data_IF_479389525011
#
_entry.id   IF_479389525011
#
_cell.length_a   1.000
_cell.length_b   1.000
_cell.length_c   1.000
_cell.angle_alpha   90.00
_cell.angle_beta   90.00
_cell.angle_gamma   90.00
#
_symmetry.space_group_name_H-M   'P 1'
#
loop_
_entity.id
_entity.type
_entity.pdbx_description
1 polymer ?
#
# COMPACT_ATOMS: atom_id res chain seq x y z
N UNK A 1 -9.51 2.52 3.92
CA UNK A 1 -9.06 3.61 4.61
C UNK A 1 -8.06 3.65 5.79
N UNK A 2 -8.77 2.71 6.91
CA UNK A 2 -7.87 2.64 8.23
C UNK A 2 -6.64 1.56 7.81
N UNK A 3 -6.58 1.01 7.49
CA UNK A 3 -5.45 -0.22 6.67
C UNK A 3 -4.61 0.86 5.72
N UNK A 4 -4.77 1.81 5.42
CA UNK A 4 -3.80 2.89 4.52
C UNK A 4 -3.18 3.71 5.76
N UNK A 5 -3.95 4.44 6.52
CA UNK A 5 -3.56 5.12 8.15
C UNK A 5 -2.83 4.40 8.77
N UNK A 6 -3.05 3.19 8.88
CA UNK A 6 -2.34 2.40 9.92
C UNK A 6 -1.07 1.98 9.59
N UNK A 7 -1.01 2.17 8.27
CA UNK A 7 0.36 1.84 7.42
C UNK A 7 1.11 2.95 7.06
N UNK A 8 0.68 3.89 6.51
CA UNK A 8 0.86 5.20 6.24
C UNK A 8 2.26 6.03 7.15
N UNK A 9 0.78 6.14 8.51
CA UNK A 9 1.63 6.73 9.42
C UNK A 9 2.55 6.29 10.66
N UNK A 10 2.67 5.00 10.96
CA UNK A 10 4.06 4.65 11.21
C UNK A 10 4.99 4.37 10.48
N UNK A 11 4.99 4.08 8.96
CA UNK A 11 5.85 4.33 8.28
C UNK A 11 6.70 5.79 8.07
N UNK A 12 5.30 6.68 8.01
CA UNK A 12 6.17 8.09 7.77
C UNK A 12 6.87 8.21 8.86
N UNK A 13 6.59 7.59 9.93
CA UNK A 13 7.18 8.73 11.41
C UNK A 13 8.66 7.97 11.43
N UNK A 14 8.27 6.76 11.09
CA UNK A 14 9.74 6.00 11.33
C UNK A 14 10.95 6.45 10.05
N UNK A 15 10.34 7.02 8.53
CA UNK A 15 11.18 7.41 7.72
C UNK A 15 11.79 8.89 8.21
N UNK A 16 10.62 9.77 8.68
CA UNK A 16 10.75 10.98 9.62
C UNK A 16 11.94 11.13 10.87
N UNK A 17 11.30 10.63 11.84
CA UNK A 17 11.95 10.63 12.97
C UNK A 17 13.11 9.32 13.56
N UNK A 18 13.07 8.41 12.11
CA UNK A 18 14.16 7.18 12.96
C UNK A 18 15.50 7.16 12.06
N UNK A 19 16.27 6.35 13.09
CA UNK A 19 17.86 6.87 12.50
C UNK A 19 17.86 6.24 11.09
N UNK A 20 19.35 6.74 10.44
CA UNK A 20 19.36 5.95 8.67
C UNK A 20 18.89 4.79 8.89
N UNK A 21 19.54 3.62 9.76
CA UNK A 21 20.28 2.55 9.61
C UNK A 21 18.56 1.58 9.66
N UNK A 22 17.66 2.07 9.94
CA UNK A 22 16.40 1.66 9.77
C UNK A 22 15.64 1.81 8.38
N UNK A 23 16.33 2.38 7.36
CA UNK A 23 15.87 2.40 5.79
C UNK A 23 15.96 1.61 5.49
N UNK A 24 17.02 0.54 5.30
CA UNK A 24 17.25 -0.33 4.39
C UNK A 24 16.10 -1.71 4.91
N UNK A 25 15.84 -1.80 6.12
CA UNK A 25 15.31 -3.02 7.34
C UNK A 25 13.46 -2.44 6.56
N UNK A 26 13.01 -0.80 6.30
CA UNK A 26 12.03 -0.72 5.99
C UNK A 26 11.76 -0.57 4.22
N UNK A 27 12.92 -0.28 3.65
CA UNK A 27 12.69 -0.63 2.45
C UNK A 27 13.92 -1.10 1.52
N UNK A 28 13.24 -2.23 0.76
CA UNK A 28 13.98 -3.41 -0.40
C UNK A 28 14.98 -2.26 -1.07
N UNK A 29 15.29 -1.11 -0.93
CA UNK A 29 16.11 -0.18 -1.74
C UNK A 29 16.78 0.88 -0.85
N UNK A 30 18.35 1.40 -1.44
CA UNK A 30 18.54 2.19 -0.44
C UNK A 30 18.02 3.80 -0.67
N UNK A 31 17.67 4.26 0.43
CA UNK A 31 17.20 5.43 0.84
C UNK A 31 18.15 6.68 1.21
N UNK A 32 18.59 7.48 0.71
CA UNK A 32 19.37 8.64 1.05
C UNK A 32 18.35 9.30 2.18
N UNK A 33 19.00 9.87 3.47
CA UNK A 33 18.27 10.35 4.66
C UNK A 33 17.27 11.45 4.08
N UNK A 34 17.90 12.53 3.08
CA UNK A 34 16.55 13.34 2.18
C UNK A 34 15.39 12.63 1.39
N UNK A 35 15.69 11.77 0.56
CA UNK A 35 14.83 10.89 0.13
C UNK A 35 14.09 10.16 1.16
N UNK A 36 14.20 9.66 2.00
CA UNK A 36 13.23 8.78 3.63
C UNK A 36 12.54 9.82 3.82
N UNK A 37 13.07 10.94 4.39
CA UNK A 37 12.12 12.26 5.16
C UNK A 37 11.56 13.03 3.95
N UNK A 38 11.26 13.24 2.59
CA UNK A 38 10.53 13.05 1.16
C UNK A 38 9.59 12.53 1.13
N UNK A 39 9.91 11.21 1.52
CA UNK A 39 8.65 9.99 1.45
C UNK A 39 8.27 10.01 2.44
N UNK A 40 8.67 9.97 3.83
CA UNK A 40 7.87 10.39 5.07
C UNK A 40 7.13 11.57 4.64
N UNK A 41 7.05 12.51 4.36
CA UNK A 41 6.12 13.66 4.03
C UNK A 41 5.05 13.27 2.85
N UNK A 42 5.29 12.28 2.61
CA UNK A 42 4.22 12.01 1.17
C UNK A 42 3.32 10.90 1.96
N UNK A 43 3.83 9.56 2.76
CA UNK A 43 2.68 9.24 3.76
C UNK A 43 2.26 8.98 4.82
N UNK A 44 2.42 10.64 5.76
CA UNK A 44 1.97 11.50 6.03
C UNK A 44 1.28 12.30 6.23
N UNK A 45 0.87 12.92 4.54
CA UNK A 45 -0.17 13.84 3.42
C UNK A 45 -1.23 13.05 3.13
N UNK A 46 -0.58 11.58 2.75
CA UNK A 46 -1.79 11.03 2.39
C UNK A 46 -2.53 10.28 3.78
N UNK A 47 -1.96 9.62 4.69
CA UNK A 47 -2.77 9.17 5.98
C UNK A 47 -3.48 10.34 6.58
N UNK A 48 -2.80 11.57 6.49
CA UNK A 48 -4.11 12.74 6.87
C UNK A 48 -5.13 12.90 6.21
N UNK A 49 -5.04 12.84 4.89
CA UNK A 49 -6.10 13.09 3.60
C UNK A 49 -6.86 12.11 3.99
N UNK A 50 -6.57 10.77 4.08
CA UNK A 50 -7.62 9.75 5.11
C UNK A 50 -8.13 10.07 5.92
N UNK A 51 -7.50 10.32 7.12
CA UNK A 51 -8.14 10.41 7.98
C UNK A 51 -9.02 11.32 8.33
N UNK A 52 -8.80 12.89 7.46
CA UNK A 52 -9.75 13.90 7.42
C UNK A 52 -11.12 13.47 6.87
N UNK A 53 -11.09 12.99 5.42
CA UNK A 53 -12.06 12.31 4.59
C UNK A 53 -12.72 10.93 6.16
N UNK A 54 -11.80 10.21 6.32
CA UNK A 54 -12.72 9.28 7.70
C UNK A 54 -13.40 10.37 8.80
N UNK A 55 -13.01 11.18 9.26
CA UNK A 55 -13.78 11.93 10.28
C UNK A 55 -15.24 12.54 9.46
N UNK A 56 -14.85 13.04 8.57
CA UNK A 56 -15.87 13.92 7.60
C UNK A 56 -16.77 12.48 6.82
N UNK A 57 -16.61 11.58 7.06
CA UNK A 57 -17.92 10.90 6.85
C UNK A 57 -17.83 10.91 4.87
N UNK A 58 -16.92 11.31 4.32
CA UNK A 58 -16.46 11.97 2.85
C UNK A 58 -16.44 10.77 2.20
N UNK A 59 -16.78 9.45 2.32
CA UNK A 59 -15.97 8.54 1.11
C UNK A 59 -15.83 8.37 -0.13
N UNK A 60 -16.66 9.39 -0.65
CA UNK A 60 -16.78 9.77 -1.95
C UNK A 60 -15.37 10.42 -2.32
N UNK A 61 -14.78 11.88 -2.14
CA UNK A 61 -14.54 12.26 -1.63
C UNK A 61 -12.35 11.33 -1.97
N UNK A 62 -12.42 10.39 -1.30
CA UNK A 62 -11.28 9.75 -0.99
C UNK A 62 -11.54 8.51 -1.97
N UNK A 63 -12.42 7.93 -3.26
CA UNK A 63 -13.04 6.91 -3.94
C UNK A 63 -11.68 6.91 -4.95
N UNK A 64 -11.81 8.04 -5.67
CA UNK A 64 -9.95 8.34 -6.68
C UNK A 64 -9.00 7.76 -5.82
N UNK A 65 -8.35 8.31 -5.06
CA UNK A 65 -6.79 8.09 -4.53
C UNK A 65 -7.31 6.71 -3.81
N UNK A 66 -8.08 6.10 -3.23
CA UNK A 66 -8.19 4.69 -2.95
C UNK A 66 -7.96 3.79 -3.86
N UNK A 67 -8.83 3.73 -5.15
CA UNK A 67 -8.53 3.26 -6.57
C UNK A 67 -6.91 3.14 -7.22
N UNK A 68 -6.66 4.51 -7.13
CA UNK A 68 -4.88 4.47 -7.18
C UNK A 68 -4.04 3.19 -6.72
N UNK A 69 -4.36 3.59 -5.54
CA UNK A 69 -3.62 2.74 -4.30
C UNK A 69 -4.11 0.86 -4.46
N UNK A 70 -5.22 0.61 -4.62
CA UNK A 70 -5.68 -0.58 -5.49
C UNK A 70 -5.02 -0.68 -6.65
N UNK A 71 -5.00 0.04 -7.39
CA UNK A 71 -4.45 -0.50 -8.87
C UNK A 71 -3.04 -0.43 -8.50
N UNK A 72 -2.17 0.58 -7.89
CA UNK A 72 -0.80 0.22 -7.48
C UNK A 72 -0.46 -1.11 -6.82
N UNK A 73 -1.66 -1.17 -5.92
CA UNK A 73 -1.14 -2.62 -5.23
C UNK A 73 -1.41 -3.85 -6.12
N UNK A 74 -2.12 -4.08 -6.75
CA UNK A 74 -2.60 -4.88 -7.71
C UNK A 74 -1.22 -5.21 -9.06
N UNK A 75 -0.62 -4.00 -9.36
CA UNK A 75 0.72 -4.06 -9.86
C UNK A 75 1.54 -4.41 -9.39
N UNK A 76 2.17 -3.98 -8.00
CA UNK A 76 3.21 -4.58 -7.02
C UNK A 76 2.61 -5.96 -7.14
N UNK A 77 1.89 -6.67 -6.41
CA UNK A 77 1.68 -8.21 -6.77
C UNK A 77 1.76 -8.70 -7.61
N UNK A 78 1.19 -8.34 -9.13
CA UNK A 78 1.70 -8.91 -10.32
C UNK A 78 3.11 -8.96 -10.37
N UNK A 79 3.70 -8.33 -10.41
CA UNK A 79 4.92 -7.95 -11.05
C UNK A 79 5.97 -8.66 -9.66
N UNK A 80 5.81 -8.60 -8.41
CA UNK A 80 6.58 -9.10 -7.65
C UNK A 80 6.07 -11.11 -7.46
N UNK A 81 5.53 -11.97 -8.20
CA UNK A 81 5.06 -12.68 -8.57
C UNK A 81 5.64 -13.48 -9.74
N UNK A 82 5.54 -12.51 -11.06
CA UNK A 82 6.45 -12.63 -12.13
C UNK A 82 7.60 -12.37 -11.79
N UNK A 83 8.13 -11.63 -10.52
CA UNK A 83 9.91 -11.29 -10.49
C UNK A 83 10.09 -13.27 -9.71
N UNK A 84 9.06 -13.82 -8.79
CA UNK A 84 9.31 -14.72 -8.35
C UNK A 84 8.95 -16.10 -9.17
N UNK A 85 7.96 -16.53 -10.00
CA UNK A 85 8.07 -16.76 -11.18
C UNK A 85 9.55 -17.38 -12.16
N UNK A 86 10.14 -15.98 -12.52
CA UNK A 86 11.21 -16.09 -12.84
C UNK A 86 12.78 -16.37 -12.71
N UNK A 87 12.47 -16.75 -11.11
CA UNK A 87 13.96 -17.37 -10.15
C UNK A 87 13.97 -16.03 -9.42
N UNK A 88 13.48 -15.11 -9.28
CA UNK A 88 14.13 -14.31 -8.37
C UNK A 88 15.82 -13.56 -8.53
N UNK A 89 16.11 -13.55 -9.34
CA UNK A 89 17.36 -13.20 -9.58
C UNK A 89 17.44 -11.98 -10.71
N UNK A 90 18.35 -11.13 -10.30
CA UNK A 90 18.99 -9.94 -11.70
C UNK A 90 19.96 -10.81 -12.63
N UNK A 91 19.84 -9.78 -13.53
CA UNK A 91 21.35 -10.30 -14.52
C UNK A 91 21.98 -10.53 -14.03
N UNK A 92 23.07 -10.09 -12.89
CA UNK A 92 23.95 -10.58 -12.07
C UNK A 92 24.06 -11.52 -10.61
N UNK A 93 22.32 -12.57 -10.97
CA UNK A 93 22.59 -13.39 -9.89
C UNK A 93 22.09 -13.07 -8.75
N UNK A 94 22.11 -11.65 -8.47
CA UNK A 94 21.73 -11.16 -6.78
C UNK A 94 20.11 -11.37 -7.02
N UNK A 95 19.62 -11.66 -5.35
CA UNK A 95 17.92 -11.42 -5.59
C UNK A 95 17.61 -10.26 -5.72
N UNK A 96 16.47 -10.24 -6.11
CA UNK A 96 15.15 -9.18 -6.63
C UNK A 96 14.41 -8.80 -5.30
N UNK A 97 14.28 -9.84 -4.34
CA UNK A 97 13.11 -9.51 -3.62
C UNK A 97 13.83 -10.45 -2.49
N UNK A 98 13.74 -9.50 -1.25
CA UNK A 98 14.38 -10.12 -0.55
C UNK A 98 13.33 -11.00 0.53
N UNK A 99 13.63 -12.37 0.45
CA UNK A 99 11.98 -13.15 1.06
C UNK A 99 12.21 -13.28 2.86
N UNK A 100 13.39 -13.32 2.97
CA UNK A 100 14.11 -13.01 4.24
C UNK A 100 13.90 -11.63 5.16
N UNK A 101 13.39 -10.59 4.60
CA UNK A 101 13.23 -9.75 5.40
C UNK A 101 11.85 -9.65 5.55
N UNK A 102 11.76 -9.31 6.79
CA UNK A 102 10.03 -9.05 7.57
C UNK A 102 8.93 -8.09 7.08
N UNK A 103 9.74 -6.98 6.94
CA UNK A 103 9.02 -5.99 6.66
C UNK A 103 8.78 -6.21 4.92
N UNK A 104 9.12 -6.87 4.08
CA UNK A 104 8.50 -7.69 2.73
C UNK A 104 7.36 -8.00 3.30
N UNK A 105 6.82 -8.98 4.15
CA UNK A 105 5.44 -9.64 4.45
C UNK A 105 4.57 -8.96 4.84
N UNK A 106 4.77 -7.78 5.09
CA UNK A 106 3.61 -6.71 5.72
C UNK A 106 3.64 -6.23 4.03
N UNK A 107 4.43 -5.48 3.21
CA UNK A 107 3.75 -5.16 2.11
C UNK A 107 3.01 -6.00 1.48
N UNK A 108 3.36 -7.45 1.09
CA UNK A 108 2.96 -8.31 0.84
C UNK A 108 1.50 -8.57 1.20
N UNK A 109 1.35 -8.77 2.40
CA UNK A 109 0.04 -8.59 3.06
C UNK A 109 -1.42 -7.38 2.79
N UNK A 110 -0.43 -6.35 3.11
CA UNK A 110 -0.95 -5.05 2.41
C UNK A 110 -1.67 -5.05 1.06
N UNK A 111 -0.99 -5.42 0.24
CA UNK A 111 -0.99 -5.25 -1.18
C UNK A 111 -2.21 -6.27 -1.56
N UNK A 112 -2.13 -7.12 -0.71
CA UNK A 112 -3.19 -8.22 -0.88
C UNK A 112 -4.75 -8.21 -0.78
N UNK A 113 -4.14 -7.03 0.76
CA UNK A 113 -5.70 -7.11 1.28
C UNK A 113 -6.18 -5.46 0.73
N UNK A 114 -5.60 -4.80 0.09
CA UNK A 114 -5.96 -3.68 -0.94
C UNK A 114 -6.60 -4.28 -2.25
N UNK A 115 -6.07 -4.91 -2.85
CA UNK A 115 -6.21 -5.83 -4.17
C UNK A 115 -7.99 -6.37 -3.95
N UNK A 116 -7.62 -7.13 -2.91
CA UNK A 116 -9.14 -7.82 -2.35
C UNK A 116 -10.42 -7.05 -2.04
N UNK A 117 -9.78 -5.99 -1.29
CA UNK A 117 -11.16 -5.00 -1.31
C UNK A 117 -10.95 -4.10 -2.35
N UNK A 118 -10.33 -3.62 -2.73
CA UNK A 118 -10.44 -3.27 -4.80
C UNK A 118 -10.93 -4.09 -5.69
N UNK A 119 -11.23 -5.34 -5.24
CA UNK A 119 -11.73 -6.20 -6.39
C UNK A 119 -12.75 -6.25 -5.82
N UNK A 120 -13.40 -6.54 -4.29
CA UNK A 120 -15.15 -6.78 -3.98
C UNK A 120 -15.48 -5.27 -4.00
N UNK A 121 -14.91 -4.04 -3.62
CA UNK A 121 -15.83 -3.23 -4.54
C UNK A 121 -15.81 -2.81 -5.88
N UNK A 122 -15.56 -3.50 -6.47
CA UNK A 122 -15.44 -3.27 -8.24
C UNK A 122 -16.54 -4.12 -8.99
N UNK A 123 -16.81 -5.14 -8.28
CA UNK A 123 -16.87 -6.60 -8.67
C UNK A 123 -18.26 -7.17 -7.70
N UNK A 124 -18.12 -7.10 -6.71
CA UNK A 124 -19.10 -7.43 -5.65
C UNK A 124 -19.90 -6.49 -4.95
N UNK A 125 -19.64 -5.60 -4.56
CA UNK A 125 -19.89 -4.16 -3.96
C UNK A 125 -21.80 -3.69 -4.61
N UNK A 126 -21.51 -3.52 -5.97
CA UNK A 126 -22.45 -3.00 -7.29
C UNK A 126 -23.54 -3.84 -7.42
N UNK A 127 -22.96 -5.43 -7.23
CA UNK A 127 -24.21 -6.16 -7.83
C UNK A 127 -24.89 -6.08 -5.88
N UNK A 128 -24.60 -5.96 -5.10
CA UNK A 128 -25.15 -6.41 -3.65
C UNK A 128 -26.04 -5.13 -3.67
N UNK A 129 -26.09 -4.07 -4.25
CA UNK A 129 -26.76 -2.67 -3.89
C UNK A 129 -27.91 -3.13 -5.16
N UNK A 130 -27.70 -3.74 -6.36
CA UNK A 130 -28.91 -4.44 -7.33
C UNK A 130 -29.56 -5.09 -6.99
N UNK A 131 -29.46 -6.00 -6.00
CA UNK A 131 -29.79 -6.88 -5.63
C UNK A 131 -30.64 -6.91 -4.33
N UNK A 132 -30.80 -5.67 -3.82
CA UNK A 132 -31.57 -5.09 -3.01
C UNK A 132 -32.89 -4.85 -2.95
N UNK A 133 -34.15 -5.21 -3.05
CA UNK A 133 -35.43 -4.80 -3.62
C UNK A 133 -35.55 -3.44 -3.33
N UNK A 134 -35.63 -2.72 -4.49
CA UNK A 134 -36.49 -1.45 -3.96
C UNK A 134 -37.63 -1.40 -3.25
N UNK A 135 -37.38 -1.49 -2.10
CA UNK A 135 -38.35 -1.17 -1.06
C UNK A 135 -39.12 0.25 -1.84
N UNK A 136 -40.90 -0.76 -2.06
CA UNK A 136 -42.09 0.05 -2.57
C UNK A 136 -42.35 1.39 -1.47
#
# INVERSE_FOLDING_TARGET
MALVIGVSVPEGIALLLGPSDWYPVIWGWTLTPMTARFTAGLYLTVALGFILAWRAGTWEASRIPLAMLWAFALIALGSALGILLAGNTNPQGQPILFLDRPFLWVWFVLYVASSAGGLYYHVLYPRRQRSSPADP
#
